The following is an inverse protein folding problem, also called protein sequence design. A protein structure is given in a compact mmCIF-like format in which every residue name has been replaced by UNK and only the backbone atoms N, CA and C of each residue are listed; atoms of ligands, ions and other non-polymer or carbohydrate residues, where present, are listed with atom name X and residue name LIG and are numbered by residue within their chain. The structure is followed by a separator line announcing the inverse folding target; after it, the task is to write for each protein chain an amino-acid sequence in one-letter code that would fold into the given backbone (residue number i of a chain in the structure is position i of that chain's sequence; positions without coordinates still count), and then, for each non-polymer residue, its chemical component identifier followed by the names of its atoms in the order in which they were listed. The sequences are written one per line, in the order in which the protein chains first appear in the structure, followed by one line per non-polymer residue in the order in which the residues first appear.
data_IF_258426876334
#
_entry.id   IF_258426876334
#
_cell.length_a   1.000
_cell.length_b   1.000
_cell.length_c   1.000
_cell.angle_alpha   90.00
_cell.angle_beta   90.00
_cell.angle_gamma   90.00
#
_symmetry.space_group_name_H-M   'P 1'
#
loop_
_entity.id
_entity.type
_entity.pdbx_description
1 polymer ?
#
# COMPACT_ATOMS: atom_id res chain seq x y z
N UNK A 1 -14.17 35.56 -8.85
CA UNK A 1 -14.09 34.04 -9.09
C UNK A 1 -14.67 33.30 -7.70
N UNK A 2 -15.45 32.90 -7.83
CA UNK A 2 -16.30 32.01 -6.78
C UNK A 2 -15.75 30.13 -6.95
N UNK A 3 -15.57 29.91 -6.15
CA UNK A 3 -14.48 28.43 -6.26
C UNK A 3 -15.78 27.82 -6.13
N UNK A 4 -16.18 26.86 -6.96
CA UNK A 4 -16.92 25.68 -7.35
C UNK A 4 -16.75 24.42 -6.24
N UNK A 5 -17.90 24.39 -5.46
CA UNK A 5 -17.61 22.90 -4.16
C UNK A 5 -17.48 22.00 -5.13
N UNK A 6 -16.61 21.31 -5.31
CA UNK A 6 -17.10 19.87 -5.39
C UNK A 6 -17.45 18.70 -5.12
N UNK A 7 -18.20 18.14 -6.07
CA UNK A 7 -19.63 17.46 -4.91
C UNK A 7 -18.82 16.42 -4.30
N UNK A 8 -19.25 15.46 -3.06
CA UNK A 8 -18.38 14.78 -2.13
C UNK A 8 -18.45 13.17 -3.59
N UNK A 9 -17.48 12.62 -3.71
CA UNK A 9 -17.10 11.71 -3.75
C UNK A 9 -18.37 10.61 -3.21
N UNK A 10 -18.71 9.77 -3.93
CA UNK A 10 -19.94 9.06 -3.26
C UNK A 10 -19.40 7.95 -2.49
N UNK A 11 -19.75 7.06 -1.52
CA UNK A 11 -19.23 5.95 -1.03
C UNK A 11 -19.28 5.12 -1.45
N UNK A 12 -18.37 3.82 -1.73
CA UNK A 12 -17.64 2.89 -2.05
C UNK A 12 -18.78 1.82 -1.91
N UNK A 13 -19.55 1.68 -2.85
CA UNK A 13 -20.52 0.47 -2.94
C UNK A 13 -19.87 -0.73 -1.97
N UNK A 14 -20.58 -1.50 -1.77
CA UNK A 14 -20.27 -3.14 -1.06
C UNK A 14 -19.52 -4.04 -2.26
N UNK A 15 -20.23 -3.65 -3.63
CA UNK A 15 -19.68 -4.57 -4.39
C UNK A 15 -17.88 -3.98 -5.10
N UNK A 16 -17.80 -2.60 -4.90
CA UNK A 16 -16.52 -2.12 -5.02
C UNK A 16 -15.50 -2.48 -3.74
N UNK A 17 -16.15 -2.53 -2.79
CA UNK A 17 -15.03 -2.90 -1.49
C UNK A 17 -15.00 -4.61 -1.58
N UNK A 18 -15.88 -5.60 -2.09
CA UNK A 18 -15.72 -6.98 -2.20
C UNK A 18 -14.59 -6.82 -3.41
N UNK A 19 -14.49 -6.13 -4.64
CA UNK A 19 -13.47 -5.99 -5.51
C UNK A 19 -11.84 -5.74 -4.62
N UNK A 20 -12.40 -4.39 -4.17
CA UNK A 20 -11.10 -3.94 -3.39
C UNK A 20 -10.30 -4.66 -2.74
N UNK A 21 -11.10 -5.89 -1.77
CA UNK A 21 -10.76 -6.44 -0.80
C UNK A 21 -10.12 -7.97 -1.34
N UNK A 22 -10.97 -8.34 -2.54
CA UNK A 22 -10.16 -9.52 -3.71
C UNK A 22 -9.01 -9.25 -3.68
N UNK A 23 -8.80 -7.82 -4.63
CA UNK A 23 -7.30 -7.32 -5.27
C UNK A 23 -6.19 -7.34 -3.83
N UNK A 24 -6.90 -6.59 -2.70
CA UNK A 24 -6.17 -6.84 -1.53
C UNK A 24 -5.21 -8.45 -1.24
N UNK A 25 -6.56 -8.84 -0.99
CA UNK A 25 -6.29 -10.36 -0.64
C UNK A 25 -5.22 -10.91 -1.51
N UNK A 26 -4.90 -10.78 -2.84
CA UNK A 26 -3.72 -11.52 -3.95
C UNK A 26 -3.05 -10.64 -3.68
N UNK A 27 -2.70 -9.38 -3.62
CA UNK A 27 -1.21 -8.98 -3.83
C UNK A 27 -1.11 -9.35 -2.36
N UNK A 28 -1.67 -9.14 -0.65
CA UNK A 28 -1.15 -9.47 0.71
C UNK A 28 -0.59 -11.17 0.11
N UNK A 29 -1.17 -11.74 -0.28
CA UNK A 29 -0.91 -13.48 -0.39
C UNK A 29 0.31 -13.19 -1.61
N UNK A 30 0.95 -12.48 -2.21
CA UNK A 30 2.25 -12.47 -3.36
C UNK A 30 2.97 -12.21 -2.51
N UNK A 31 2.60 -11.26 -1.71
CA UNK A 31 4.20 -10.54 -0.62
C UNK A 31 4.30 -11.45 0.24
N UNK A 32 3.27 -12.00 0.54
CA UNK A 32 3.90 -13.36 2.02
C UNK A 32 4.74 -14.40 1.53
N UNK A 33 4.23 -14.55 0.14
CA UNK A 33 5.44 -15.40 -0.68
C UNK A 33 6.02 -15.36 -1.10
N UNK A 34 6.78 -14.33 -1.57
CA UNK A 34 8.08 -13.84 -1.42
C UNK A 34 8.80 -13.34 -0.16
N UNK A 35 8.15 -13.62 1.07
CA UNK A 35 8.73 -13.78 2.38
C UNK A 35 8.64 -15.35 2.75
N UNK A 36 8.97 -16.12 2.06
CA UNK A 36 8.77 -17.50 2.31
C UNK A 36 7.45 -18.33 2.81
N UNK A 37 6.07 -17.81 3.41
CA UNK A 37 5.06 -17.95 3.86
C UNK A 37 3.56 -17.96 2.67
N UNK A 38 3.60 -19.69 2.67
CA UNK A 38 2.23 -19.95 2.14
C UNK A 38 1.21 -19.17 2.45
N UNK A 39 0.75 -18.37 2.56
CA UNK A 39 -0.77 -18.31 3.22
C UNK A 39 -1.74 -17.79 2.28
N UNK A 40 -3.25 -18.28 2.79
CA UNK A 40 -4.31 -18.47 2.32
C UNK A 40 -5.76 -17.39 2.48
N UNK A 41 -4.87 -16.07 2.02
CA UNK A 41 -5.75 -14.92 2.50
C UNK A 41 -6.84 -14.95 1.23
N UNK A 42 -7.91 -14.37 2.18
CA UNK A 42 -9.52 -14.07 1.37
C UNK A 42 -10.01 -12.84 1.62
N UNK A 43 -10.69 -12.25 1.19
CA UNK A 43 -11.68 -11.44 1.26
C UNK A 43 -12.74 -11.89 2.23
N UNK A 44 -12.48 -10.70 2.86
CA UNK A 44 -13.51 -10.99 4.42
C UNK A 44 -15.17 -10.57 3.61
N UNK A 45 -16.17 -10.32 4.54
CA UNK A 45 -17.34 -9.94 4.13
C UNK A 45 -17.08 -8.21 4.80
N UNK A 46 -17.76 -7.27 3.22
CA UNK A 46 -17.59 -6.08 4.18
C UNK A 46 -18.98 -5.47 5.06
N UNK A 47 -18.01 -4.88 6.00
CA UNK A 47 -18.36 -4.05 7.02
C UNK A 47 -18.65 -2.79 7.58
N UNK A 48 -19.64 -2.18 7.67
CA UNK A 48 -19.61 -0.47 8.07
C UNK A 48 -18.82 0.16 7.13
N UNK A 49 -19.14 -0.19 6.06
CA UNK A 49 -18.54 0.90 4.94
C UNK A 49 -17.07 0.32 4.46
N UNK A 50 -16.11 -0.57 5.28
CA UNK A 50 -14.98 -1.02 4.77
C UNK A 50 -15.02 -2.26 3.81
N UNK A 51 -13.71 -2.71 3.34
CA UNK A 51 -13.66 -3.87 3.25
C UNK A 51 -12.74 -4.70 3.76
N UNK A 52 -12.63 -5.58 3.97
CA UNK A 52 -11.80 -6.42 5.44
C UNK A 52 -10.78 -7.60 4.44
N UNK A 53 -9.95 -8.41 4.96
CA UNK A 53 -9.21 -10.10 4.26
C UNK A 53 -8.71 -10.44 5.69
N UNK A 54 -8.88 -11.51 4.92
CA UNK A 54 -8.97 -12.43 6.21
C UNK A 54 -7.81 -13.14 6.04
N UNK A 55 -6.82 -13.85 7.30
CA UNK A 55 -5.59 -14.81 7.31
C UNK A 55 -6.16 -15.75 7.88
N UNK A 56 -5.68 -16.84 7.45
CA UNK A 56 -5.65 -17.91 8.14
C UNK A 56 -4.79 -18.11 9.69
N UNK A 57 -5.04 -18.94 10.34
CA UNK A 57 -4.72 -18.77 11.48
C UNK A 57 -3.12 -19.02 11.70
N UNK A 58 -2.50 -17.96 11.90
CA UNK A 58 -1.05 -17.18 12.18
C UNK A 58 -0.60 -18.03 13.36
N UNK A 59 0.60 -18.48 13.54
CA UNK A 59 1.45 -18.21 14.64
C UNK A 59 2.02 -16.93 14.85
N UNK A 60 2.41 -16.51 16.16
CA UNK A 60 2.46 -14.64 17.00
C UNK A 60 3.28 -14.44 16.14
N UNK A 61 4.51 -15.01 15.62
CA UNK A 61 6.05 -14.30 15.29
C UNK A 61 5.66 -14.12 13.94
N UNK A 62 4.93 -14.75 13.05
CA UNK A 62 4.59 -14.23 11.71
C UNK A 62 3.21 -12.99 11.69
N UNK A 63 2.43 -13.72 12.50
CA UNK A 63 1.96 -12.00 12.31
C UNK A 63 1.90 -10.64 12.63
N UNK A 64 3.47 -10.74 13.74
CA UNK A 64 3.79 -9.78 14.29
C UNK A 64 5.14 -9.20 13.18
N UNK A 65 5.49 -10.08 12.32
CA UNK A 65 6.17 -9.92 10.95
C UNK A 65 5.42 -9.02 9.95
N UNK A 66 3.97 -9.35 9.23
CA UNK A 66 3.84 -9.17 8.56
C UNK A 66 2.78 -7.84 9.04
N UNK A 67 2.76 -7.88 10.50
CA UNK A 67 2.00 -5.80 11.23
C UNK A 67 3.40 -5.33 10.91
N UNK A 68 4.12 -5.55 11.38
CA UNK A 68 5.60 -4.76 11.39
C UNK A 68 5.91 -4.08 9.74
N UNK A 69 5.90 -5.36 8.69
CA UNK A 69 6.27 -5.10 7.54
C UNK A 69 5.41 -3.74 6.79
N UNK A 70 3.58 -4.25 7.23
CA UNK A 70 2.49 -3.49 7.00
C UNK A 70 2.52 -2.07 7.61
N UNK A 71 3.04 -1.76 9.18
CA UNK A 71 3.43 -0.50 9.73
C UNK A 71 4.89 0.18 8.43
N UNK A 72 5.91 -0.54 8.37
CA UNK A 72 6.85 -0.20 7.64
C UNK A 72 6.27 0.86 6.35
N UNK A 73 5.76 0.17 5.68
CA UNK A 73 4.97 0.75 4.44
C UNK A 73 4.00 1.80 4.88
N UNK A 74 3.23 1.76 5.84
CA UNK A 74 1.75 2.98 5.99
C UNK A 74 2.41 4.29 6.50
N UNK A 75 3.88 3.92 7.07
CA UNK A 75 4.75 4.77 8.25
C UNK A 75 5.15 5.20 7.50
N UNK A 76 5.92 4.93 6.12
CA UNK A 76 6.70 5.77 5.53
C UNK A 76 6.56 7.30 5.50
N UNK A 77 7.00 8.02 6.64
CA UNK A 77 6.82 8.83 6.91
C UNK A 77 8.19 10.13 7.27
N UNK A 78 8.94 9.49 7.35
CA UNK A 78 10.50 9.29 7.30
C UNK A 78 10.61 11.10 6.54
N UNK A 79 11.71 12.00 6.75
CA UNK A 79 11.59 13.00 6.04
C UNK A 79 12.17 12.91 4.48
N UNK A 80 12.85 11.73 4.80
CA UNK A 80 13.32 11.16 3.63
C UNK A 80 13.08 10.30 2.71
N UNK A 81 11.87 9.69 3.16
CA UNK A 81 11.29 8.61 2.10
C UNK A 81 10.28 10.02 1.11
N UNK A 82 9.78 10.87 2.29
CA UNK A 82 8.84 12.28 1.59
C UNK A 82 9.71 12.80 0.66
N UNK A 83 10.87 13.59 0.95
CA UNK A 83 11.82 14.19 -0.03
C UNK A 83 12.07 13.14 -1.49
N UNK A 84 11.85 11.83 -0.81
CA UNK A 84 12.67 10.50 -2.49
C UNK A 84 11.09 10.72 -3.36
N UNK A 85 10.00 10.92 -2.50
CA UNK A 85 8.65 10.51 -3.20
C UNK A 85 8.07 12.21 -4.20
N UNK A 86 8.89 13.59 -2.95
CA UNK A 86 8.74 14.26 -3.64
C UNK A 86 9.72 14.59 -4.81
N UNK A 87 10.72 14.18 -5.17
CA UNK A 87 11.68 14.81 -6.40
C UNK A 87 11.19 13.58 -7.41
N UNK A 88 11.04 12.28 -7.24
CA UNK A 88 10.20 11.44 -8.04
C UNK A 88 9.15 12.22 -8.93
N UNK A 89 7.87 12.86 -8.02
CA UNK A 89 6.96 13.32 -9.01
C UNK A 89 7.33 14.54 -9.47
N UNK A 90 8.02 15.52 -8.79
CA UNK A 90 8.79 16.37 -9.64
C UNK A 90 9.38 15.86 -11.16
N UNK A 91 9.92 14.86 -11.10
CA UNK A 91 10.66 14.12 -12.32
C UNK A 91 9.94 14.01 -13.26
N UNK A 92 8.22 12.85 -12.56
CA UNK A 92 7.24 13.02 -13.38
C UNK A 92 6.88 13.89 -14.04
N UNK A 93 6.43 15.00 -13.43
CA UNK A 93 5.86 16.18 -14.16
C UNK A 93 6.66 17.19 -15.03
N UNK A 94 8.12 16.93 -14.89
CA UNK A 94 8.99 17.38 -15.93
C UNK A 94 9.41 16.49 -16.80
N UNK A 95 8.95 15.33 -16.93
CA UNK A 95 9.15 14.36 -18.16
C UNK A 95 10.79 13.97 -18.01
N UNK A 96 11.14 14.38 -17.14
CA UNK A 96 12.93 13.40 -16.61
C UNK A 96 12.74 12.06 -16.24
N UNK A 97 12.40 10.95 -17.34
CA UNK A 97 12.05 9.30 -17.17
C UNK A 97 13.47 8.82 -16.59
N UNK A 98 15.08 9.22 -16.77
CA UNK A 98 15.83 8.80 -16.21
C UNK A 98 16.03 8.93 -14.39
N UNK A 99 15.56 10.18 -14.32
CA UNK A 99 15.68 10.87 -12.79
C UNK A 99 14.28 9.71 -12.32
N UNK A 100 13.34 10.02 -12.81
CA UNK A 100 11.56 9.51 -12.11
C UNK A 100 12.49 8.11 -11.75
N UNK A 101 13.01 7.38 -12.75
CA UNK A 101 13.70 5.97 -12.37
C UNK A 101 14.77 5.61 -11.17
N UNK A 102 15.98 6.81 -11.43
CA UNK A 102 17.30 6.68 -10.71
C UNK A 102 16.11 6.84 -9.15
N UNK A 103 15.16 7.48 -8.93
CA UNK A 103 14.93 7.92 -7.37
C UNK A 103 13.67 6.57 -7.01
N UNK A 104 13.09 6.08 -7.81
CA UNK A 104 12.17 4.82 -7.83
C UNK A 104 13.67 3.68 -6.77
N UNK A 105 14.62 3.49 -7.75
CA UNK A 105 15.20 2.30 -6.97
C UNK A 105 15.97 3.35 -5.63
N UNK A 106 16.43 4.58 -5.58
CA UNK A 106 16.60 5.06 -3.93
C UNK A 106 15.75 4.76 -3.34
N UNK A 107 13.89 4.96 -3.44
CA UNK A 107 13.22 4.69 -3.01
C UNK A 107 13.31 3.29 -2.44
N UNK A 108 13.77 2.52 -3.13
CA UNK A 108 13.65 0.86 -2.53
C UNK A 108 14.68 0.91 -1.66
N UNK A 109 15.85 1.58 -1.95
CA UNK A 109 17.65 1.24 -0.94
C UNK A 109 16.99 1.42 0.14
N UNK A 110 16.81 2.81 0.33
CA UNK A 110 16.34 3.29 1.21
C UNK A 110 15.16 2.72 2.38
N UNK A 111 14.48 2.00 1.65
CA UNK A 111 13.31 1.37 2.43
C UNK A 111 14.16 0.21 3.32
N UNK A 112 14.69 -0.50 2.36
CA UNK A 112 15.37 -1.90 3.10
C UNK A 112 16.67 -1.48 4.58
N UNK A 113 16.97 -0.38 4.42
CA UNK A 113 17.75 0.07 4.94
C UNK A 113 17.20 0.99 6.09
N UNK A 114 16.48 1.52 6.08
CA UNK A 114 15.78 2.52 7.26
C UNK A 114 14.66 1.74 7.58
N UNK A 115 13.83 0.94 7.13
CA UNK A 115 12.56 0.41 7.19
C UNK A 115 11.94 -1.19 7.40
#
# INVERSE_FOLDING_TARGET
MVAIPSPPTPAPSDADLRRISAQTAHELQAVCREHGWALHITAGEPMSGNGYVEFPPLRVDVAQQIIAGLRRLLTTRCEECQAIKRRRAQALREKDTPTARAMAVAMGRHLRAAH
#
